data_IF_146832294615
#
_entry.id   IF_146832294615
#
_cell.length_a   1.000
_cell.length_b   1.000
_cell.length_c   1.000
_cell.angle_alpha   90.00
_cell.angle_beta   90.00
_cell.angle_gamma   90.00
#
_symmetry.space_group_name_H-M   'P 1'
#
loop_
_entity.id
_entity.type
_entity.pdbx_description
1 polymer ?
#
# COMPACT_ATOMS: atom_id res chain seq x y z
N UNK A 1 -9.81 16.21 19.23
CA UNK A 1 -10.50 15.27 18.43
C UNK A 1 -10.36 13.76 19.52
N UNK A 2 -9.76 13.12 19.78
CA UNK A 2 -9.51 12.06 20.82
C UNK A 2 -11.17 11.72 21.52
N UNK A 3 -10.95 12.57 22.00
CA UNK A 3 -12.05 13.09 23.61
C UNK A 3 -13.64 13.07 22.64
N UNK A 4 -13.93 13.63 21.33
CA UNK A 4 -14.68 13.27 20.76
C UNK A 4 -15.02 11.88 20.09
N UNK A 5 -13.77 11.86 19.71
CA UNK A 5 -14.02 10.19 18.34
C UNK A 5 -14.58 9.28 20.34
N UNK A 6 -13.79 9.46 21.74
CA UNK A 6 -14.70 8.63 22.31
C UNK A 6 -15.73 8.72 22.60
N UNK A 7 -16.43 9.68 22.76
CA UNK A 7 -18.15 10.24 23.16
C UNK A 7 -18.69 9.14 21.85
N UNK A 8 -18.46 9.23 20.77
CA UNK A 8 -19.39 7.60 19.45
C UNK A 8 -18.13 6.65 20.15
N UNK A 9 -17.47 6.12 20.58
CA UNK A 9 -17.16 4.74 20.63
C UNK A 9 -15.85 4.74 19.97
N UNK A 10 -16.03 5.59 19.18
CA UNK A 10 -13.59 5.28 18.54
C UNK A 10 -12.61 5.59 19.29
N UNK A 11 -11.89 4.54 19.04
CA UNK A 11 -10.43 4.74 19.92
C UNK A 11 -9.47 5.09 19.07
N UNK A 12 -8.85 5.89 18.98
CA UNK A 12 -7.62 6.22 18.58
C UNK A 12 -5.96 5.80 18.73
N UNK A 13 -5.81 4.97 17.83
CA UNK A 13 -4.27 4.42 17.98
C UNK A 13 -3.25 4.87 17.59
N UNK A 14 -2.97 5.91 18.97
CA UNK A 14 -2.24 6.94 18.55
C UNK A 14 -0.63 6.31 18.04
N UNK A 15 0.20 4.94 18.43
CA UNK A 15 1.20 4.40 17.44
C UNK A 15 1.39 4.35 16.21
N UNK A 16 0.47 3.93 15.79
CA UNK A 16 -0.34 3.65 14.35
C UNK A 16 -0.70 4.67 13.60
N UNK A 17 -1.17 6.13 14.25
CA UNK A 17 -1.60 7.38 13.56
C UNK A 17 -0.47 7.71 13.03
N UNK A 18 -0.10 8.35 11.87
CA UNK A 18 1.16 9.12 11.44
C UNK A 18 0.79 10.13 10.57
N UNK A 19 1.38 11.56 10.44
CA UNK A 19 0.61 12.07 9.78
C UNK A 19 2.18 12.38 8.26
N UNK A 20 1.05 12.64 6.93
CA UNK A 20 1.42 12.52 5.91
C UNK A 20 1.62 14.30 5.15
N UNK A 21 2.16 15.16 4.80
CA UNK A 21 1.86 16.25 4.80
C UNK A 21 2.47 16.65 3.60
N UNK A 22 1.06 16.74 2.59
CA UNK A 22 1.30 17.12 1.16
C UNK A 22 1.66 18.62 0.69
N UNK A 23 2.70 18.61 -0.28
CA UNK A 23 2.94 19.96 -0.97
C UNK A 23 3.71 20.95 0.38
N UNK A 24 3.75 20.57 1.81
CA UNK A 24 4.19 21.84 2.12
C UNK A 24 5.22 21.45 3.60
N UNK A 25 6.20 22.40 3.78
CA UNK A 25 6.72 21.97 4.75
C UNK A 25 6.30 21.88 6.25
N UNK A 26 7.38 21.07 7.41
CA UNK A 26 6.73 20.81 8.76
C UNK A 26 6.39 22.35 9.61
N UNK A 27 5.85 22.80 9.82
CA UNK A 27 5.42 24.50 10.15
C UNK A 27 4.53 24.10 11.62
N UNK A 28 3.89 23.18 12.17
CA UNK A 28 3.08 23.04 13.45
C UNK A 28 3.01 21.30 13.59
N UNK A 29 3.36 20.70 14.80
CA UNK A 29 3.23 19.91 15.30
C UNK A 29 1.99 19.50 15.69
N UNK A 30 1.29 18.47 15.11
CA UNK A 30 -0.04 17.85 15.50
C UNK A 30 -0.34 17.02 16.81
N UNK A 31 -1.09 17.37 17.84
CA UNK A 31 -1.21 16.39 18.67
C UNK A 31 -2.45 15.68 18.83
N UNK A 32 -2.44 14.48 19.68
CA UNK A 32 -3.43 13.44 19.98
C UNK A 32 -2.69 13.65 21.19
N UNK A 33 -3.88 13.85 22.40
CA UNK A 33 -3.79 13.99 23.77
C UNK A 33 -2.40 14.55 24.48
N UNK A 34 -2.26 15.64 23.89
CA UNK A 34 -0.56 16.00 24.36
C UNK A 34 0.72 15.15 23.63
N UNK A 35 0.30 14.07 22.97
CA UNK A 35 1.35 13.36 22.41
C UNK A 35 1.83 13.86 20.45
N UNK A 36 2.61 14.14 20.49
CA UNK A 36 3.12 14.29 18.62
C UNK A 36 2.67 13.14 18.01
N UNK A 37 2.52 13.76 17.11
CA UNK A 37 2.08 11.97 15.82
C UNK A 37 3.55 12.61 14.95
N UNK A 38 3.72 11.19 14.33
CA UNK A 38 5.29 11.61 13.63
C UNK A 38 4.76 12.08 12.32
N UNK A 39 5.40 12.74 11.76
CA UNK A 39 5.97 12.83 10.20
C UNK A 39 6.42 12.16 9.68
N UNK A 40 5.78 11.69 8.54
CA UNK A 40 6.44 10.16 7.15
C UNK A 40 6.41 11.28 5.99
N UNK A 41 7.42 10.56 5.12
CA UNK A 41 7.46 11.00 4.27
C UNK A 41 6.48 9.92 2.97
N UNK A 42 6.16 8.69 3.56
CA UNK A 42 5.24 7.67 2.92
C UNK A 42 4.50 7.02 3.72
N UNK A 43 3.41 6.56 3.40
CA UNK A 43 2.44 6.21 4.30
C UNK A 43 2.10 4.72 3.31
N UNK A 44 2.28 3.58 3.68
CA UNK A 44 1.19 2.45 3.05
C UNK A 44 -0.44 2.75 4.09
N UNK A 45 -1.36 2.74 2.99
CA UNK A 45 -2.78 2.65 3.07
C UNK A 45 -3.46 1.53 2.51
N UNK A 46 -4.14 0.49 2.94
CA UNK A 46 -5.38 -0.50 2.33
C UNK A 46 -4.08 -1.60 1.01
N UNK A 47 -2.57 -1.29 1.27
CA UNK A 47 -1.23 -1.94 0.42
C UNK A 47 -1.17 -1.08 -1.16
N UNK A 48 -1.55 0.35 -1.06
CA UNK A 48 -0.75 1.24 -1.55
C UNK A 48 -0.11 2.28 -1.15
N UNK A 49 1.22 2.67 -1.68
CA UNK A 49 2.34 3.46 -1.20
C UNK A 49 1.48 4.81 -1.29
N UNK A 50 1.06 5.76 -0.44
CA UNK A 50 1.05 7.63 -0.39
C UNK A 50 2.65 7.81 -0.26
N UNK A 51 2.70 8.60 -1.02
CA UNK A 51 3.97 9.52 -0.90
C UNK A 51 3.49 11.14 -0.68
N UNK A 52 4.58 11.98 -0.04
CA UNK A 52 4.30 13.25 0.21
C UNK A 52 4.24 14.07 -1.21
N UNK A 53 4.83 13.92 -2.34
CA UNK A 53 4.39 14.48 -3.43
C UNK A 53 3.36 14.13 -3.96
N UNK A 54 2.52 12.92 -3.69
CA UNK A 54 1.98 12.57 -4.49
C UNK A 54 1.65 11.92 -5.33
N UNK A 55 3.00 11.28 -5.78
CA UNK A 55 3.64 10.32 -6.97
C UNK A 55 2.73 8.96 -6.90
N UNK A 56 2.78 8.42 -7.81
CA UNK A 56 2.38 6.87 -7.82
C UNK A 56 2.69 6.28 -8.57
N UNK A 57 4.59 6.80 -8.28
CA UNK A 57 5.58 6.21 -8.81
C UNK A 57 6.38 4.84 -7.75
N UNK A 58 6.07 5.37 -6.64
CA UNK A 58 5.70 4.22 -5.26
C UNK A 58 5.29 3.32 -5.67
N UNK A 59 4.29 3.60 -5.29
CA UNK A 59 2.75 2.84 -6.00
C UNK A 59 2.96 1.82 -6.87
N UNK A 60 3.36 2.25 -7.79
CA UNK A 60 3.19 1.19 -9.46
C UNK A 60 4.71 0.21 -9.33
N UNK A 61 5.54 1.06 -8.63
CA UNK A 61 6.59 0.13 -8.66
C UNK A 61 6.40 -0.99 -7.43
N UNK A 62 5.70 -0.81 -6.49
CA UNK A 62 5.01 -1.99 -5.40
C UNK A 62 4.62 -3.07 -6.00
N UNK A 63 3.21 -2.52 -6.94
CA UNK A 63 2.30 -3.04 -8.02
C UNK A 63 2.88 -4.51 -8.84
N UNK A 64 4.01 -3.60 -9.44
CA UNK A 64 4.69 -3.95 -10.33
C UNK A 64 5.84 -5.30 -9.30
N UNK A 65 6.56 -4.93 -8.88
CA UNK A 65 7.19 -6.11 -7.40
C UNK A 65 5.81 -6.90 -7.05
N UNK A 66 4.78 -6.81 -6.61
CA UNK A 66 4.12 -8.52 -6.62
C UNK A 66 3.66 -8.87 -7.80
N UNK A 67 3.01 -7.98 -9.04
CA UNK A 67 3.14 -9.40 -10.04
C UNK A 67 4.23 -9.63 -10.54
N UNK A 68 5.64 -9.41 -10.79
CA UNK A 68 6.76 -9.99 -10.64
C UNK A 68 7.10 -11.26 -9.31
N UNK A 69 6.49 -10.95 -8.40
CA UNK A 69 6.75 -12.27 -7.43
C UNK A 69 5.70 -13.43 -8.16
N UNK A 70 3.98 -12.57 -8.25
CA UNK A 70 3.36 -14.07 -8.46
C UNK A 70 3.78 -14.58 -9.92
N UNK A 71 4.33 -14.09 -10.84
CA UNK A 71 4.65 -14.64 -12.18
C UNK A 71 6.09 -15.48 -12.04
N UNK A 72 6.94 -15.35 -11.04
CA UNK A 72 8.06 -15.79 -10.52
C UNK A 72 7.79 -17.13 -9.70
N UNK A 73 6.94 -17.02 -8.79
CA UNK A 73 6.29 -18.20 -8.45
C UNK A 73 5.44 -19.61 -9.09
N UNK A 74 4.95 -18.66 -10.24
CA UNK A 74 4.47 -19.77 -11.32
C UNK A 74 5.44 -20.23 -12.06
N UNK A 75 6.80 -20.18 -12.41
CA UNK A 75 7.54 -20.34 -12.74
C UNK A 75 8.10 -21.95 -13.52
N UNK A 76 7.20 -23.26 -12.87
CA UNK A 76 6.67 -24.03 -13.22
C UNK A 76 5.69 -24.34 -14.01
N UNK A 77 4.70 -23.65 -14.07
CA UNK A 77 3.70 -23.69 -15.27
C UNK A 77 3.88 -22.93 -16.31
N UNK A 78 4.54 -21.99 -16.41
CA UNK A 78 5.81 -21.97 -17.27
C UNK A 78 6.64 -22.65 -18.12
N UNK A 79 7.32 -23.11 -17.41
CA UNK A 79 8.21 -24.25 -17.67
C UNK A 79 7.46 -25.89 -18.67
N UNK A 80 6.62 -25.81 -18.32
CA UNK A 80 5.36 -27.09 -18.26
C UNK A 80 5.04 -27.42 -19.57
N UNK A 81 5.35 -28.40 -20.41
CA UNK A 81 5.17 -28.46 -22.18
C UNK A 81 3.67 -29.29 -21.79
N UNK A 82 3.42 -29.79 -20.95
CA UNK A 82 1.71 -30.53 -20.81
C UNK A 82 0.52 -29.00 -20.82
N UNK A 83 1.04 -28.04 -20.40
CA UNK A 83 0.17 -26.95 -20.48
C UNK A 83 0.24 -26.18 -21.86
N UNK A 84 -1.14 -26.19 -22.57
CA UNK A 84 -1.24 -25.46 -23.47
C UNK A 84 -1.17 -24.05 -23.47
N UNK A 85 -0.71 -22.99 -24.60
CA UNK A 85 -0.10 -22.01 -24.34
C UNK A 85 -1.54 -21.03 -24.01
N UNK A 86 -3.38 -21.32 -24.03
CA UNK A 86 -3.89 -20.56 -23.95
C UNK A 86 -4.26 -20.86 -22.66
N UNK A 87 -3.92 -22.06 -21.50
CA UNK A 87 -4.19 -22.34 -20.86
C UNK A 87 -3.41 -21.64 -19.57
N UNK A 88 -1.70 -21.12 -20.23
CA UNK A 88 -1.18 -20.49 -19.41
C UNK A 88 -1.20 -19.07 -19.61
N UNK A 89 -1.86 -18.66 -20.30
CA UNK A 89 -2.23 -17.41 -20.58
C UNK A 89 -3.44 -16.67 -19.92
N UNK A 90 -4.48 -18.17 -19.62
CA UNK A 90 -5.67 -18.21 -18.66
C UNK A 90 -4.78 -17.66 -17.58
N UNK A 91 -3.96 -18.80 -16.77
CA UNK A 91 -3.16 -18.47 -15.02
C UNK A 91 -2.96 -16.94 -15.25
N UNK A 92 -2.19 -16.61 -16.35
CA UNK A 92 -1.80 -15.05 -16.38
C UNK A 92 -2.50 -14.30 -16.13
N UNK A 93 -3.39 -14.08 -16.99
CA UNK A 93 -4.90 -13.01 -16.48
C UNK A 93 -5.31 -13.27 -15.42
N UNK A 94 -5.53 -14.19 -14.23
CA UNK A 94 -6.23 -14.69 -13.55
C UNK A 94 -5.31 -14.07 -12.20
N UNK A 95 -3.64 -14.77 -12.25
CA UNK A 95 -3.04 -14.43 -10.85
C UNK A 95 -1.99 -13.95 -10.98
N UNK A 96 -1.61 -13.24 -12.34
CA UNK A 96 -0.65 -12.12 -12.58
C UNK A 96 -1.48 -11.01 -12.62
N UNK A 97 -2.20 -10.56 -14.01
CA UNK A 97 -2.75 -9.48 -14.06
C UNK A 97 -3.77 -8.67 -13.11
N UNK A 98 -4.22 -9.52 -12.34
CA UNK A 98 -5.28 -9.06 -11.39
C UNK A 98 -4.53 -8.42 -9.95
N UNK A 99 -3.14 -8.14 -9.82
CA UNK A 99 -2.14 -8.09 -8.90
C UNK A 99 -1.22 -6.68 -9.58
N UNK A 100 -1.44 -6.56 -11.04
CA UNK A 100 -0.80 -5.69 -11.77
C UNK A 100 -1.58 -4.36 -12.09
#
# INVERSE_FOLDING_TARGET
>A
VAAASATVGLNIHKGKSKILRYNTACTTPVTIDGEDLEDVKTFTYLGSIIDEHSGSDADVKAWIGKARAAYLQLKDIWNSKQLSTNTKVRIFNTNVKTVL
#
